data_IF_638419841970
#
_entry.id   IF_638419841970
#
_cell.length_a   1.000
_cell.length_b   1.000
_cell.length_c   1.000
_cell.angle_alpha   90.00
_cell.angle_beta   90.00
_cell.angle_gamma   90.00
#
_symmetry.space_group_name_H-M   'P 1'
#
loop_
_entity.id
_entity.type
_entity.pdbx_description
1 polymer ?
#
# COMPACT_ATOMS: atom_id res chain seq x y z
N UNK A 1 -8.33 16.67 11.30
CA UNK A 1 -7.17 16.95 11.19
C UNK A 1 -6.93 16.29 9.84
N UNK A 2 -5.94 16.70 8.85
CA UNK A 2 -6.11 16.83 7.41
C UNK A 2 -5.89 15.67 7.00
N UNK A 3 -6.80 14.74 5.96
CA UNK A 3 -6.82 14.33 5.04
C UNK A 3 -6.00 15.06 3.98
N UNK A 4 -4.52 14.64 3.86
CA UNK A 4 -4.22 15.32 2.92
C UNK A 4 -2.78 14.39 2.36
N UNK A 5 -3.32 13.46 1.61
CA UNK A 5 -2.33 12.41 0.99
C UNK A 5 -2.65 12.19 -0.79
N UNK A 6 -2.35 12.63 -1.96
CA UNK A 6 -2.43 13.14 -3.26
C UNK A 6 -3.73 12.30 -3.77
N UNK A 7 -4.75 12.82 -4.10
CA UNK A 7 -5.67 11.68 -4.45
C UNK A 7 -5.45 12.07 -6.41
N UNK A 8 -5.08 10.77 -6.44
CA UNK A 8 -4.89 10.66 -7.85
C UNK A 8 -6.13 9.98 -8.60
N UNK A 9 -7.50 10.26 -9.06
CA UNK A 9 -8.76 10.08 -9.32
C UNK A 9 -8.51 9.84 -10.87
N UNK A 10 -7.57 9.73 -11.42
CA UNK A 10 -7.74 9.05 -12.37
C UNK A 10 -6.24 8.26 -12.57
N UNK A 11 -6.27 6.97 -12.76
CA UNK A 11 -5.27 6.06 -12.83
C UNK A 11 -4.27 6.70 -13.61
N UNK A 12 -3.29 7.49 -13.51
CA UNK A 12 -2.13 7.72 -14.16
C UNK A 12 -0.98 6.50 -13.59
N UNK A 13 0.05 6.70 -14.15
CA UNK A 13 1.13 5.76 -13.95
C UNK A 13 1.90 6.17 -13.34
N UNK A 14 2.78 5.52 -11.96
CA UNK A 14 2.74 5.48 -10.92
C UNK A 14 4.03 6.72 -10.86
N UNK A 15 4.72 6.28 -12.28
CA UNK A 15 5.61 6.93 -12.23
C UNK A 15 7.16 6.75 -11.04
N UNK A 16 8.25 7.40 -10.84
CA UNK A 16 8.84 6.81 -10.49
C UNK A 16 9.31 6.84 -8.73
N UNK A 17 8.47 7.84 -8.26
CA UNK A 17 7.95 7.93 -6.73
C UNK A 17 6.35 7.40 -6.53
N UNK A 18 5.65 6.85 -7.26
CA UNK A 18 4.73 6.63 -6.84
C UNK A 18 4.64 5.00 -6.29
N UNK A 19 5.62 4.45 -6.25
CA UNK A 19 5.58 3.54 -5.55
C UNK A 19 5.57 3.56 -3.64
N UNK A 20 6.56 4.65 -3.53
CA UNK A 20 6.86 5.17 -2.35
C UNK A 20 5.76 6.11 -1.46
N UNK A 21 4.93 6.37 -2.77
CA UNK A 21 3.80 6.98 -2.40
C UNK A 21 2.52 6.30 -1.73
N UNK A 22 2.84 4.90 -2.38
CA UNK A 22 1.42 3.89 -2.38
C UNK A 22 1.96 3.66 -0.84
N UNK A 23 3.22 2.95 -0.25
CA UNK A 23 3.74 2.73 1.10
C UNK A 23 3.84 3.41 1.81
N UNK A 24 3.60 5.04 1.61
CA UNK A 24 3.16 5.85 2.70
C UNK A 24 1.66 5.82 2.68
N UNK A 25 1.09 5.55 1.72
CA UNK A 25 -0.36 5.34 2.16
C UNK A 25 -0.71 4.11 3.28
N UNK A 26 -0.49 3.16 2.78
CA UNK A 26 -0.63 1.80 3.31
C UNK A 26 -0.25 2.08 5.19
N UNK A 27 1.16 2.60 5.04
CA UNK A 27 1.75 2.70 6.50
C UNK A 27 0.88 4.12 7.12
N UNK A 28 0.21 4.50 6.84
CA UNK A 28 -0.58 5.34 7.37
C UNK A 28 -1.83 5.21 7.62
N UNK A 29 -2.55 4.14 7.13
CA UNK A 29 -3.81 3.52 7.28
C UNK A 29 -2.98 2.11 8.55
N UNK A 30 -1.90 2.10 8.35
CA UNK A 30 -1.58 1.28 9.86
C UNK A 30 -1.05 2.23 11.10
N UNK A 31 -1.77 3.59 11.15
CA UNK A 31 -1.54 3.92 12.30
C UNK A 31 0.15 5.04 12.53
N UNK A 32 0.72 4.85 11.76
CA UNK A 32 2.08 5.35 11.53
C UNK A 32 2.16 6.79 11.01
N UNK A 33 1.33 7.65 11.65
CA UNK A 33 1.35 8.94 11.30
C UNK A 33 2.56 10.18 12.22
N UNK A 34 2.95 9.35 12.92
CA UNK A 34 4.38 10.04 14.16
C UNK A 34 5.97 9.78 13.84
N UNK A 35 5.48 8.62 12.54
CA UNK A 35 7.36 9.05 12.13
C UNK A 35 7.18 9.30 11.07
N UNK A 36 8.51 9.73 10.21
CA UNK A 36 8.75 10.81 8.98
C UNK A 36 8.29 9.83 7.84
N UNK A 37 8.52 10.50 6.46
CA UNK A 37 7.99 9.58 5.30
C UNK A 37 8.65 8.74 4.71
N UNK A 38 9.97 8.93 5.42
CA UNK A 38 11.17 7.62 5.05
C UNK A 38 10.39 6.32 5.81
N UNK A 39 10.65 6.77 7.48
CA UNK A 39 10.68 6.13 8.10
C UNK A 39 9.20 5.14 8.25
N UNK A 40 8.35 5.48 6.90
CA UNK A 40 6.80 5.47 6.94
C UNK A 40 6.88 4.06 5.96
N UNK A 41 7.60 4.39 4.55
CA UNK A 41 8.43 3.48 3.46
C UNK A 41 8.78 2.06 3.80
N UNK A 42 10.09 2.71 4.78
CA UNK A 42 10.83 1.31 5.51
C UNK A 42 9.70 0.91 6.31
N UNK A 43 8.85 1.38 7.15
CA UNK A 43 7.95 0.65 7.73
C UNK A 43 7.15 -0.50 6.99
N UNK A 44 6.50 -0.02 5.55
CA UNK A 44 5.99 -1.30 4.59
C UNK A 44 7.24 -2.29 3.91
N UNK A 45 8.31 -2.07 3.71
CA UNK A 45 9.47 -2.28 2.93
C UNK A 45 9.93 -3.66 4.28
N UNK A 46 9.50 -3.11 5.69
CA UNK A 46 10.00 -4.30 6.45
C UNK A 46 9.04 -5.14 6.49
N UNK A 47 7.85 -5.04 5.86
CA UNK A 47 6.21 -6.06 6.27
C UNK A 47 6.02 -6.39 4.98
N UNK A 48 7.00 -6.47 4.16
CA UNK A 48 7.08 -6.69 2.41
C UNK A 48 6.42 -8.71 2.16
N UNK A 49 6.73 -9.72 3.40
CA UNK A 49 6.10 -10.79 3.30
C UNK A 49 4.80 -10.87 3.96
N UNK A 50 4.39 -9.68 5.20
CA UNK A 50 2.83 -10.19 5.34
C UNK A 50 1.99 -9.26 3.98
N UNK A 51 2.25 -7.79 3.42
CA UNK A 51 1.81 -7.52 2.84
C UNK A 51 1.80 -8.33 1.04
N UNK A 52 2.54 -9.19 0.89
CA UNK A 52 2.37 -10.41 -0.05
C UNK A 52 1.26 -11.34 0.56
N UNK A 53 1.30 -11.66 1.35
CA UNK A 53 0.41 -12.81 2.37
C UNK A 53 -0.65 -11.98 2.26
N UNK A 54 -1.10 -10.93 2.99
CA UNK A 54 -2.16 -10.58 2.77
C UNK A 54 -3.02 -10.41 1.17
N UNK A 55 -2.10 -9.31 0.66
CA UNK A 55 -2.96 -9.35 -0.92
C UNK A 55 -2.80 -10.64 -2.12
N UNK A 56 -2.11 -11.72 -1.54
CA UNK A 56 -2.28 -13.37 -2.55
C UNK A 56 -3.52 -13.85 -1.93
N UNK A 57 -3.55 -13.80 -0.15
CA UNK A 57 -4.80 -14.97 0.40
C UNK A 57 -5.21 -14.07 1.46
N UNK A 58 -5.76 -13.22 1.33
CA UNK A 58 -6.21 -12.23 2.78
C UNK A 58 -7.30 -13.14 3.78
N UNK A 59 -7.81 -14.15 3.12
CA UNK A 59 -8.59 -14.98 4.06
C UNK A 59 -8.39 -16.09 4.36
N UNK A 60 -6.84 -16.42 3.90
CA UNK A 60 -6.06 -17.84 4.64
C UNK A 60 -6.17 -17.83 5.75
N UNK A 61 -4.82 -18.89 5.73
CA UNK A 61 -4.54 -19.59 7.10
C UNK A 61 -3.25 -19.26 7.63
N UNK A 62 -2.64 -18.27 6.32
CA UNK A 62 -0.88 -18.33 6.20
C UNK A 62 -0.41 -17.25 7.21
N UNK A 63 0.75 -17.42 8.30
CA UNK A 63 1.35 -16.83 8.76
C UNK A 63 1.67 -15.01 7.91
N UNK A 64 0.74 -13.92 8.46
CA UNK A 64 0.52 -12.92 7.96
C UNK A 64 -0.61 -12.36 7.69
N UNK A 65 -1.52 -13.33 6.55
CA UNK A 65 -1.79 -12.74 5.88
C UNK A 65 -3.64 -11.72 6.62
N UNK A 66 -3.51 -11.92 7.94
CA UNK A 66 -4.38 -10.82 8.51
C UNK A 66 -3.59 -9.66 9.39
N UNK A 67 -2.97 -9.15 8.40
CA UNK A 67 -1.76 -8.28 8.68
C UNK A 67 -2.46 -6.60 8.42
N UNK A 68 -3.50 -6.46 6.75
CA UNK A 68 -3.99 -6.10 6.73
C UNK A 68 -5.31 -5.24 7.69
N UNK A 69 -6.08 -6.76 8.59
CA UNK A 69 -6.81 -6.23 10.16
C UNK A 69 -6.15 -5.83 10.88
N UNK A 70 -5.09 -5.06 10.90
CA UNK A 70 -4.41 -4.58 12.17
C UNK A 70 -4.14 -3.31 11.71
N UNK A 71 -4.74 -2.49 10.62
CA UNK A 71 -4.81 -0.77 10.23
C UNK A 71 -6.04 -0.83 11.03
N UNK A 72 -6.37 0.77 10.62
CA UNK A 72 -7.24 1.66 11.33
C UNK A 72 -8.57 1.58 10.21
N UNK A 73 -7.87 1.50 8.89
CA UNK A 73 -8.68 1.16 7.88
C UNK A 73 -8.48 -0.43 7.06
N UNK A 74 -8.76 -1.21 7.42
CA UNK A 74 -8.41 -2.37 7.10
C UNK A 74 -8.83 -2.95 5.42
N UNK A 75 -10.29 -2.29 5.03
CA UNK A 75 -10.46 -2.17 3.77
C UNK A 75 -9.72 -1.39 2.72
N UNK A 76 -9.36 -0.32 2.69
CA UNK A 76 -8.41 0.61 2.21
C UNK A 76 -7.34 -0.34 2.49
N UNK A 77 -6.53 -0.68 3.74
CA UNK A 77 -5.19 -1.36 3.83
C UNK A 77 -4.66 -2.67 2.80
N UNK A 78 -6.03 -3.36 2.78
CA UNK A 78 -6.05 -4.45 1.96
C UNK A 78 -5.66 -3.99 0.16
N UNK A 79 -6.51 -2.83 0.13
CA UNK A 79 -6.93 -2.40 -1.91
C UNK A 79 -5.11 -1.89 -1.28
N UNK A 80 -4.63 -1.14 -0.20
CA UNK A 80 -2.97 -0.70 -0.68
C UNK A 80 -2.35 -2.33 -1.23
N UNK A 81 -2.70 -2.75 -0.36
CA UNK A 81 -1.39 -4.30 -0.22
C UNK A 81 -1.55 -4.69 -1.67
N UNK A 82 -2.55 -4.72 -2.36
CA UNK A 82 -2.86 -5.57 -3.69
C UNK A 82 -2.27 -4.49 -4.80
N UNK A 83 -2.62 -3.09 -4.59
CA UNK A 83 -1.46 -1.95 -6.18
C UNK A 83 -0.32 -2.35 -5.42
N UNK A 84 0.09 -2.39 -4.35
CA UNK A 84 1.68 -2.69 -3.83
C UNK A 84 1.98 -3.31 -4.87
N UNK A 85 1.75 -4.89 -4.33
CA UNK A 85 2.19 -6.07 -5.46
C UNK A 85 1.81 -5.95 -6.66
N UNK A 86 0.94 -5.20 -6.94
CA UNK A 86 0.28 -5.65 -8.99
C UNK A 86 1.51 -4.71 -9.39
N UNK A 87 1.84 -3.50 -8.45
CA UNK A 87 2.87 -2.55 -9.40
C UNK A 87 4.31 -3.30 -9.30
N UNK A 88 4.67 -3.80 -8.38
CA UNK A 88 5.70 -4.82 -8.20
C UNK A 88 5.89 -5.98 -8.96
N UNK A 89 4.56 -6.59 -9.55
CA UNK A 89 5.10 -7.62 -10.57
C UNK A 89 4.82 -6.79 -12.00
N UNK A 90 4.27 -5.65 -12.06
CA UNK A 90 3.96 -4.67 -13.16
C UNK A 90 5.48 -5.63 -14.21
N UNK A 91 5.40 -6.27 -15.40
CA UNK A 91 6.60 -6.39 -16.40
C UNK A 91 6.88 -5.59 -16.86
N UNK A 92 6.11 -4.09 -16.97
CA UNK A 92 7.62 -2.92 -17.44
C UNK A 92 7.50 -2.25 -16.47
N UNK A 93 7.60 -2.98 -15.04
CA UNK A 93 8.24 -1.93 -14.13
C UNK A 93 7.10 -1.05 -13.60
N UNK A 94 7.34 -0.68 -11.79
CA UNK A 94 6.02 -0.01 -10.97
C UNK A 94 5.30 1.04 -11.83
N UNK A 95 6.74 1.97 -12.43
CA UNK A 95 6.08 3.30 -12.93
C UNK A 95 5.24 3.39 -13.95
N UNK A 96 5.18 2.73 -14.61
CA UNK A 96 4.38 2.39 -15.96
C UNK A 96 2.46 1.52 -15.23
N UNK A 97 2.66 1.03 -14.14
CA UNK A 97 1.60 0.37 -13.32
C UNK A 97 0.54 1.60 -13.12
N UNK A 98 -0.75 1.71 -13.69
CA UNK A 98 -1.96 2.56 -13.44
C UNK A 98 -2.45 1.90 -12.33
N UNK A 99 -2.62 2.38 -11.25
CA UNK A 99 -3.58 2.11 -10.16
C UNK A 99 -4.99 2.69 -10.28
N UNK A 100 -5.38 1.60 -9.96
CA UNK A 100 -7.15 2.06 -9.99
C UNK A 100 -8.14 1.85 -8.80
N UNK A 101 -7.32 1.98 -7.38
CA UNK A 101 -8.00 2.15 -6.35
C UNK A 101 -8.70 3.76 -6.60
N UNK A 102 -10.05 3.91 -6.31
CA UNK A 102 -10.60 4.65 -5.29
C UNK A 102 -10.41 5.17 -4.20
N UNK A 103 -9.44 6.27 -4.22
CA UNK A 103 -9.14 6.39 -2.23
C UNK A 103 -9.85 8.00 -2.16
N UNK A 104 -10.10 7.17 -0.52
CA UNK A 104 -11.81 8.30 -0.26
C UNK A 104 -11.42 9.41 0.69
#
# INVERSE_FOLDING_TARGET
>A
SSRGILQFAEGKPLGPDGLRWLKIHLANLHGSDKISLDERADFVDQHMDQLYASAVDPLGSGEGCDWWLKADDPFQALGACREILAALEHPEGHESYSCALPVH
#
